data_IF_639900599317
#
_entry.id   IF_639900599317
#
_cell.length_a   1.000
_cell.length_b   1.000
_cell.length_c   1.000
_cell.angle_alpha   90.00
_cell.angle_beta   90.00
_cell.angle_gamma   90.00
#
_symmetry.space_group_name_H-M   'P 1'
#
loop_
_entity.id
_entity.type
_entity.pdbx_description
1 polymer ?
#
# COMPACT_ATOMS: atom_id res chain seq x y z
N UNK A 1 -24.23 -18.03 8.49
CA UNK A 1 -23.25 -18.42 8.25
C UNK A 1 -22.29 -18.64 8.99
N UNK A 2 -21.42 -20.24 9.14
CA UNK A 2 -20.58 -20.76 9.29
C UNK A 2 -18.80 -20.08 9.19
N UNK A 3 -18.04 -20.08 9.49
CA UNK A 3 -16.78 -19.76 8.95
C UNK A 3 -16.69 -20.34 7.81
N UNK A 4 -16.32 -21.84 7.48
CA UNK A 4 -17.00 -22.38 6.13
C UNK A 4 -17.66 -22.09 5.34
N UNK A 5 -18.46 -21.69 5.38
CA UNK A 5 -19.86 -21.51 4.79
C UNK A 5 -19.59 -19.68 4.46
N UNK A 6 -18.66 -18.66 4.97
CA UNK A 6 -18.30 -17.63 4.10
C UNK A 6 -17.53 -17.95 3.40
N UNK A 7 -16.27 -18.71 3.84
CA UNK A 7 -14.91 -19.06 2.62
C UNK A 7 -15.52 -19.89 1.54
N UNK A 8 -16.41 -20.15 1.85
CA UNK A 8 -17.34 -21.06 0.31
C UNK A 8 -17.93 -20.09 -0.13
N UNK A 9 -18.51 -19.41 0.22
CA UNK A 9 -19.26 -18.31 -0.43
C UNK A 9 -18.14 -17.39 -1.24
N UNK A 10 -17.37 -16.66 -0.50
CA UNK A 10 -16.46 -15.64 -1.29
C UNK A 10 -15.79 -16.45 -2.23
N UNK A 11 -15.20 -17.68 -2.20
CA UNK A 11 -14.58 -18.46 -2.81
C UNK A 11 -14.95 -18.32 -4.58
N UNK A 12 -15.87 -19.32 -4.14
CA UNK A 12 -17.09 -19.73 -5.12
C UNK A 12 -17.58 -18.37 -6.46
N UNK A 13 -17.31 -17.12 -5.78
CA UNK A 13 -17.62 -15.69 -6.62
C UNK A 13 -16.09 -15.89 -7.36
N UNK A 14 -14.62 -15.95 -6.81
CA UNK A 14 -13.67 -15.32 -7.34
C UNK A 14 -13.50 -17.01 -8.31
N UNK A 15 -13.36 -17.84 -7.78
CA UNK A 15 -13.55 -19.12 -8.72
C UNK A 15 -14.72 -19.12 -10.23
N UNK A 16 -15.70 -18.50 -9.84
CA UNK A 16 -16.68 -17.99 -11.00
C UNK A 16 -16.14 -16.86 -12.00
N UNK A 17 -15.54 -15.93 -11.57
CA UNK A 17 -14.45 -14.87 -11.84
C UNK A 17 -13.49 -15.74 -13.26
N UNK A 18 -13.12 -16.95 -13.25
CA UNK A 18 -12.19 -17.48 -13.89
C UNK A 18 -10.47 -17.64 -13.27
N UNK A 19 -10.23 -16.95 -12.43
CA UNK A 19 -9.07 -17.07 -11.90
C UNK A 19 -8.85 -18.47 -11.27
N UNK A 20 -7.46 -19.34 -11.83
CA UNK A 20 -7.10 -19.95 -11.03
C UNK A 20 -7.01 -20.50 -9.68
N UNK A 21 -7.46 -22.00 -9.23
CA UNK A 21 -7.11 -21.63 -7.57
C UNK A 21 -5.51 -22.22 -7.46
N UNK A 22 -5.18 -21.73 -5.95
CA UNK A 22 -3.62 -21.38 -5.65
C UNK A 22 -3.90 -21.68 -4.18
N UNK A 23 -2.57 -22.43 -3.94
CA UNK A 23 -2.04 -22.09 -1.97
C UNK A 23 -0.88 -22.36 -2.26
N UNK A 24 -0.42 -20.88 -2.40
CA UNK A 24 1.20 -20.89 -2.31
C UNK A 24 1.04 -21.06 -0.88
N UNK A 25 2.91 -21.03 -1.05
CA UNK A 25 3.90 -21.37 0.23
C UNK A 25 3.82 -20.51 1.17
N UNK A 26 3.88 -21.36 2.63
CA UNK A 26 3.38 -20.69 3.68
C UNK A 26 4.62 -19.78 4.26
N UNK A 27 6.13 -20.55 3.78
CA UNK A 27 7.06 -19.45 4.09
C UNK A 27 7.64 -18.76 3.24
N UNK A 28 7.82 -17.79 3.12
CA UNK A 28 8.90 -16.97 2.55
C UNK A 28 10.59 -16.44 3.03
N UNK A 29 11.59 -16.50 2.21
CA UNK A 29 12.37 -15.49 2.87
C UNK A 29 12.17 -14.10 3.06
N UNK A 30 12.60 -13.67 4.57
CA UNK A 30 12.20 -12.85 5.07
C UNK A 30 12.67 -11.33 4.47
N UNK A 31 13.84 -11.21 3.81
CA UNK A 31 14.29 -9.93 2.87
C UNK A 31 12.73 -9.19 2.25
N UNK A 32 12.19 -10.07 1.09
CA UNK A 32 11.10 -9.02 0.36
C UNK A 32 10.42 -8.57 1.38
N UNK A 33 9.13 -10.03 2.12
CA UNK A 33 8.24 -9.02 3.05
C UNK A 33 8.92 -7.88 3.97
N UNK A 34 10.25 -7.85 4.27
CA UNK A 34 10.53 -6.52 5.08
C UNK A 34 10.47 -5.70 4.34
N UNK A 35 10.81 -5.62 3.01
CA UNK A 35 10.82 -4.30 2.25
C UNK A 35 9.71 -4.18 1.80
N UNK A 36 8.78 -4.52 1.35
CA UNK A 36 7.80 -4.44 1.05
C UNK A 36 6.35 -4.30 1.68
N UNK A 37 6.74 -4.59 3.02
CA UNK A 37 5.78 -4.22 4.46
C UNK A 37 5.76 -3.25 4.31
N UNK A 38 5.27 -2.14 4.50
CA UNK A 38 4.93 -0.86 5.56
C UNK A 38 5.60 -1.15 6.70
N UNK A 39 5.59 -0.04 7.55
CA UNK A 39 6.51 -0.38 9.14
C UNK A 39 5.23 -0.86 10.13
N UNK A 40 4.07 -0.40 10.06
CA UNK A 40 2.96 -0.71 10.78
C UNK A 40 2.42 -2.55 10.50
N UNK A 41 2.77 -3.20 9.24
CA UNK A 41 3.10 -4.91 8.95
C UNK A 41 4.52 -5.43 9.26
N UNK A 42 5.66 -4.59 9.13
CA UNK A 42 6.71 -5.11 9.46
C UNK A 42 6.52 -5.62 10.97
N UNK A 43 6.54 -4.75 11.62
CA UNK A 43 6.61 -5.30 13.52
C UNK A 43 5.46 -6.05 13.91
N UNK A 44 5.04 -6.66 12.59
CA UNK A 44 3.12 -7.74 13.54
C UNK A 44 4.06 -9.02 12.17
N UNK A 45 5.16 -9.00 11.63
CA UNK A 45 5.88 -9.90 10.97
C UNK A 45 6.04 -11.34 11.79
N UNK A 46 5.74 -12.91 11.51
CA UNK A 46 6.11 -13.78 12.30
C UNK A 46 7.27 -14.26 11.42
N UNK A 47 8.47 -13.43 12.06
CA UNK A 47 9.81 -14.46 12.04
C UNK A 47 10.32 -15.21 12.82
N UNK A 48 11.02 -15.96 11.90
CA UNK A 48 11.80 -17.03 12.84
C UNK A 48 13.23 -17.62 11.78
N UNK A 49 14.04 -18.13 12.56
CA UNK A 49 15.44 -18.44 12.17
C UNK A 49 15.88 -19.81 11.53
N UNK A 50 15.62 -20.37 10.69
CA UNK A 50 15.70 -22.07 10.36
C UNK A 50 17.21 -22.39 10.44
N UNK A 51 17.37 -24.09 10.71
CA UNK A 51 18.92 -24.36 10.79
C UNK A 51 19.85 -24.00 10.26
N UNK A 52 20.09 -23.32 8.82
CA UNK A 52 20.98 -22.69 8.08
C UNK A 52 21.59 -21.41 8.51
N UNK A 53 20.46 -20.41 9.67
CA UNK A 53 20.80 -19.21 9.70
C UNK A 53 20.04 -18.52 9.03
N UNK A 54 19.22 -19.14 8.26
CA UNK A 54 18.71 -18.01 7.27
C UNK A 54 17.15 -17.34 8.03
N UNK A 55 16.88 -16.08 8.08
CA UNK A 55 15.78 -15.30 8.42
C UNK A 55 14.29 -15.96 7.71
N UNK A 56 13.65 -16.41 8.00
CA UNK A 56 12.45 -16.73 7.25
C UNK A 56 11.11 -16.15 7.98
N UNK A 57 9.93 -15.67 7.21
CA UNK A 57 9.01 -15.45 7.46
C UNK A 57 7.56 -16.37 7.22
N UNK A 58 6.80 -16.51 8.08
CA UNK A 58 5.32 -16.80 7.53
C UNK A 58 5.13 -15.45 7.29
N UNK A 59 4.08 -16.25 5.85
CA UNK A 59 3.23 -15.66 4.61
C UNK A 59 2.35 -14.45 5.53
N UNK A 60 2.55 -12.89 6.08
CA UNK A 60 1.57 -12.30 6.32
C UNK A 60 -0.03 -11.76 6.02
N UNK A 61 0.27 -12.27 4.17
CA UNK A 61 -0.70 -11.76 3.41
C UNK A 61 -1.05 -13.01 2.03
N UNK A 62 -1.41 -13.59 1.37
CA UNK A 62 -1.32 -14.25 -0.09
C UNK A 62 -1.28 -13.42 -1.24
N UNK A 63 -1.07 -11.99 -1.47
CA UNK A 63 -0.82 -11.35 -2.61
C UNK A 63 0.78 -11.43 -2.56
N UNK A 64 1.29 -11.41 -1.80
CA UNK A 64 3.11 -11.29 -1.79
C UNK A 64 3.35 -12.91 -2.54
N UNK A 65 3.09 -13.93 -1.59
CA UNK A 65 3.59 -14.90 -2.66
C UNK A 65 2.98 -15.76 -4.05
N UNK A 66 1.43 -14.75 -3.96
CA UNK A 66 1.23 -15.10 -5.55
C UNK A 66 1.79 -14.27 -6.24
N UNK A 67 2.02 -13.20 -6.30
CA UNK A 67 2.83 -12.36 -7.00
C UNK A 67 4.78 -13.18 -7.67
N UNK A 68 4.73 -13.84 -6.52
CA UNK A 68 6.17 -14.42 -6.41
C UNK A 68 5.95 -15.52 -7.46
N UNK A 69 5.02 -16.41 -7.41
CA UNK A 69 4.37 -17.16 -8.66
C UNK A 69 4.54 -16.95 -9.84
N UNK A 70 3.80 -15.41 -9.88
CA UNK A 70 3.88 -14.88 -11.06
C UNK A 70 5.00 -14.86 -11.50
N UNK A 71 5.81 -14.09 -10.78
CA UNK A 71 7.20 -13.57 -11.10
C UNK A 71 7.75 -14.58 -11.66
N UNK A 72 7.88 -15.72 -11.11
CA UNK A 72 8.67 -17.10 -12.11
C UNK A 72 8.34 -17.28 -13.06
N UNK A 73 7.25 -17.21 -13.31
CA UNK A 73 5.97 -17.96 -14.50
C UNK A 73 6.60 -17.08 -15.48
N UNK A 74 6.51 -15.12 -15.46
CA UNK A 74 7.15 -14.53 -15.83
C UNK A 74 7.99 -15.23 -16.91
N UNK A 75 9.05 -15.31 -15.77
CA UNK A 75 10.62 -15.32 -15.53
C UNK A 75 11.01 -16.23 -16.54
N UNK A 76 10.23 -17.73 -16.49
CA UNK A 76 10.32 -18.99 -17.06
C UNK A 76 9.82 -18.92 -18.81
N UNK A 77 9.48 -17.30 -19.04
CA UNK A 77 9.19 -17.20 -20.76
C UNK A 77 7.54 -17.47 -20.65
N UNK A 78 6.61 -18.04 -19.63
CA UNK A 78 5.28 -17.93 -20.07
C UNK A 78 4.87 -16.85 -20.00
N UNK A 79 4.29 -16.02 -21.19
CA UNK A 79 3.40 -14.35 -20.76
C UNK A 79 2.35 -14.55 -20.84
N UNK A 80 1.59 -13.27 -21.09
CA UNK A 80 0.03 -13.26 -20.90
C UNK A 80 -0.24 -13.07 -19.63
N UNK A 81 -2.02 -12.27 -19.94
CA UNK A 81 -2.57 -12.06 -18.57
C UNK A 81 -2.83 -13.26 -17.50
N UNK A 82 -3.27 -13.08 -16.53
CA UNK A 82 -3.45 -14.57 -15.65
C UNK A 82 -4.08 -13.73 -14.76
N UNK A 83 -4.97 -15.02 -14.00
CA UNK A 83 -5.97 -15.04 -13.14
C UNK A 83 -5.52 -16.11 -11.83
N UNK A 84 -5.61 -15.38 -10.16
CA UNK A 84 -5.36 -16.20 -9.19
C UNK A 84 -6.06 -15.85 -7.92
N UNK A 85 -6.61 -17.24 -7.70
CA UNK A 85 -8.09 -17.09 -6.48
C UNK A 85 -7.21 -18.33 -5.53
N UNK A 86 -7.76 -17.63 -4.17
CA UNK A 86 -6.82 -18.73 -2.73
C UNK A 86 -8.23 -18.31 -1.43
N UNK A 87 -8.21 -19.33 -0.89
CA UNK A 87 -8.76 -19.71 0.32
C UNK A 87 -7.73 -19.68 1.63
N UNK A 88 -6.90 -19.42 2.17
CA UNK A 88 -6.18 -20.10 2.54
C UNK A 88 -5.32 -19.29 3.99
N UNK A 89 -4.62 -19.84 4.67
CA UNK A 89 -4.49 -18.96 6.21
C UNK A 89 -3.08 -18.11 5.84
N UNK A 90 -2.98 -16.79 6.60
CA UNK A 90 -1.98 -16.07 6.61
C UNK A 90 -1.82 -15.61 8.59
N UNK A 91 -0.54 -15.34 8.43
CA UNK A 91 0.22 -15.14 10.18
C UNK A 91 0.56 -13.39 10.01
N UNK A 92 0.00 -13.54 11.56
CA UNK A 92 0.32 -11.90 11.60
C UNK A 92 0.48 -11.99 13.16
N UNK A 93 1.15 -11.17 13.60
CA UNK A 93 0.79 -10.36 15.11
C UNK A 93 -0.71 -9.66 15.49
N UNK A 94 -1.42 -9.55 16.52
CA UNK A 94 -2.54 -8.80 16.81
C UNK A 94 -2.53 -7.76 15.97
N UNK A 95 -2.85 -6.65 15.39
CA UNK A 95 -2.68 -5.26 15.81
C UNK A 95 -3.64 -5.00 16.83
N UNK A 96 -4.64 -5.14 16.96
CA UNK A 96 -6.02 -5.61 17.48
C UNK A 96 -6.69 -6.21 18.80
N UNK A 97 -7.27 -6.14 20.10
CA UNK A 97 -7.57 -7.28 21.02
C UNK A 97 -9.20 -7.61 19.69
N UNK A 98 -8.56 -9.11 19.62
CA UNK A 98 -9.77 -10.24 18.97
C UNK A 98 -9.36 -10.35 17.84
N UNK A 99 -7.86 -9.81 17.03
CA UNK A 99 -7.35 -10.58 15.70
C UNK A 99 -6.70 -11.26 15.88
N UNK A 100 -6.85 -12.84 15.85
CA UNK A 100 -5.91 -14.14 15.74
C UNK A 100 -5.10 -13.60 15.00
N UNK A 101 -4.11 -14.45 15.23
CA UNK A 101 -2.41 -14.35 14.70
C UNK A 101 -2.59 -14.96 13.52
N UNK A 102 -3.37 -16.07 13.42
CA UNK A 102 -3.65 -17.08 12.11
C UNK A 102 -4.83 -16.65 11.62
N UNK A 103 -5.10 -16.02 10.57
CA UNK A 103 -6.68 -15.65 9.98
C UNK A 103 -6.59 -16.62 8.05
N UNK A 104 -7.75 -16.85 7.78
CA UNK A 104 -7.91 -17.35 6.15
C UNK A 104 -8.22 -15.46 5.94
N UNK A 105 -7.59 -15.82 4.67
CA UNK A 105 -8.05 -15.02 3.62
C UNK A 105 -8.37 -15.44 2.00
N UNK A 106 -9.93 -15.15 1.62
CA UNK A 106 -10.34 -15.43 0.37
C UNK A 106 -10.25 -14.29 -0.26
N UNK A 107 -9.27 -14.45 -1.83
CA UNK A 107 -9.10 -13.44 -2.55
C UNK A 107 -8.56 -13.72 -3.62
N UNK A 108 -8.63 -12.70 -5.07
CA UNK A 108 -7.88 -13.05 -6.27
C UNK A 108 -6.46 -12.03 -6.54
N UNK A 109 -5.99 -12.68 -7.27
CA UNK A 109 -4.93 -11.40 -7.88
C UNK A 109 -4.80 -11.44 -9.51
N UNK A 110 -4.87 -9.94 -10.16
CA UNK A 110 -4.80 -10.40 -11.35
C UNK A 110 -3.57 -9.56 -11.82
N UNK A 111 -3.17 -10.25 -12.46
CA UNK A 111 -1.95 -9.60 -13.22
C UNK A 111 -1.70 -9.72 -15.17
N UNK A 112 -1.50 -8.28 -15.42
CA UNK A 112 -0.86 -8.60 -16.97
C UNK A 112 -1.90 -7.64 -17.70
N UNK A 113 -3.21 -7.45 -17.23
CA UNK A 113 -4.22 -6.71 -17.98
C UNK A 113 -4.19 -5.30 -17.45
N UNK A 114 -5.06 -4.47 -18.75
CA UNK A 114 -4.39 -3.13 -19.08
C UNK A 114 -4.40 -2.42 -17.26
N UNK A 115 -3.64 -1.10 -17.25
CA UNK A 115 -3.70 -0.45 -15.65
C UNK A 115 -4.31 0.75 -16.47
N UNK A 116 -6.44 0.47 -15.76
CA UNK A 116 -7.24 1.28 -16.32
C UNK A 116 -8.01 1.74 -15.53
N UNK A 117 -9.05 2.22 -15.32
CA UNK A 117 -10.41 2.46 -14.12
C UNK A 117 -11.23 1.41 -14.84
N UNK A 118 -10.86 0.80 -15.68
CA UNK A 118 -12.22 -0.21 -16.02
C UNK A 118 -11.65 -1.70 -15.49
N UNK A 119 -10.41 -2.01 -15.32
CA UNK A 119 -10.32 -3.23 -14.65
C UNK A 119 -10.24 -2.84 -12.90
N UNK A 120 -9.69 -1.93 -12.90
CA UNK A 120 -9.97 -1.23 -10.93
C UNK A 120 -11.46 -1.37 -10.92
N UNK A 121 -12.29 -0.88 -11.62
CA UNK A 121 -13.60 -0.75 -11.22
C UNK A 121 -14.61 -2.15 -11.01
N UNK A 122 -13.99 -3.27 -12.07
CA UNK A 122 -14.30 -4.65 -11.60
C UNK A 122 -13.79 -5.17 -10.93
N UNK A 123 -12.10 -5.24 -10.36
CA UNK A 123 -11.86 -5.54 -9.44
C UNK A 123 -12.70 -5.58 -7.94
N UNK A 124 -12.91 -4.07 -7.65
CA UNK A 124 -13.63 -3.23 -6.62
C UNK A 124 -15.00 -4.38 -7.06
N UNK A 125 -15.76 -4.45 -8.07
CA UNK A 125 -16.79 -5.03 -7.99
C UNK A 125 -17.10 -6.41 -7.76
N UNK A 126 -15.84 -7.30 -7.87
CA UNK A 126 -16.16 -8.87 -7.53
C UNK A 126 -15.77 -8.84 -5.73
N UNK A 127 -15.15 -7.79 -5.25
CA UNK A 127 -14.85 -8.26 -3.85
C UNK A 127 -16.54 -7.65 -3.64
N UNK A 128 -16.84 -6.81 -3.94
CA UNK A 128 -18.23 -6.30 -3.33
C UNK A 128 -19.05 -7.29 -3.46
N UNK A 129 -19.21 -8.22 -4.96
CA UNK A 129 -19.89 -9.45 -4.81
C UNK A 129 -19.65 -10.24 -3.60
N UNK A 130 -18.54 -10.76 -3.49
CA UNK A 130 -17.97 -11.58 -2.68
C UNK A 130 -18.63 -11.39 -1.28
N UNK A 131 -18.45 -10.13 -0.98
CA UNK A 131 -18.61 -9.50 0.19
C UNK A 131 -20.32 -9.85 0.50
N UNK A 132 -21.24 -9.48 -0.56
CA UNK A 132 -22.67 -10.16 -0.93
C UNK A 132 -23.01 -11.22 -0.81
N UNK A 133 -21.86 -12.06 -1.24
CA UNK A 133 -22.09 -13.58 -0.83
C UNK A 133 -22.09 -13.84 0.60
N UNK A 134 -21.19 -13.39 1.37
CA UNK A 134 -21.34 -13.88 2.80
C UNK A 134 -22.17 -13.65 3.55
N UNK A 135 -23.41 -12.64 2.85
CA UNK A 135 -24.68 -12.16 4.03
C UNK A 135 -24.42 -10.90 5.13
N UNK A 136 -23.25 -9.85 4.89
CA UNK A 136 -23.12 -9.21 5.59
C UNK A 136 -23.57 -7.46 4.51
N UNK A 137 -23.54 -6.57 5.17
CA UNK A 137 -24.30 -5.60 4.97
C UNK A 137 -23.17 -4.54 5.05
N UNK A 138 -21.87 -4.14 4.30
CA UNK A 138 -21.12 -2.93 4.88
C UNK A 138 -21.70 -1.90 5.41
N UNK A 139 -21.03 -1.25 6.43
CA UNK A 139 -21.10 0.15 6.93
C UNK A 139 -20.47 1.40 6.40
N UNK A 140 -19.38 1.09 5.79
CA UNK A 140 -18.77 2.07 5.06
C UNK A 140 -17.52 1.64 3.98
N UNK A 141 -17.70 2.13 3.15
CA UNK A 141 -16.71 1.94 2.15
C UNK A 141 -15.36 3.24 1.82
N UNK A 142 -14.18 2.26 1.97
CA UNK A 142 -13.13 4.01 1.60
C UNK A 142 -12.56 3.56 0.81
N UNK A 143 -12.00 4.29 -0.21
CA UNK A 143 -11.48 4.21 -1.34
C UNK A 143 -9.99 5.55 -1.48
N UNK A 144 -9.24 5.39 -2.44
CA UNK A 144 -8.29 6.07 -2.65
C UNK A 144 -7.38 5.95 -3.93
N UNK A 145 -6.50 6.49 -4.25
CA UNK A 145 -5.57 6.30 -5.37
C UNK A 145 -4.52 7.29 -5.04
N UNK A 146 -3.32 6.43 -5.16
CA UNK A 146 -1.67 6.32 -4.36
C UNK A 146 -0.94 7.19 -5.58
N UNK A 147 -1.76 7.34 -7.12
CA UNK A 147 -0.89 7.70 -7.88
C UNK A 147 -1.04 9.29 -7.76
N UNK A 148 -2.12 9.74 -6.97
CA UNK A 148 -2.58 11.33 -7.20
C UNK A 148 -1.65 11.80 -6.53
N UNK A 149 -0.93 11.54 -5.36
CA UNK A 149 -0.13 12.38 -4.84
C UNK A 149 1.37 12.98 -5.27
N UNK A 150 1.89 11.61 -6.56
CA UNK A 150 3.21 11.69 -7.02
C UNK A 150 3.07 12.39 -8.14
N UNK A 151 1.61 12.45 -8.69
CA UNK A 151 1.29 13.26 -9.96
C UNK A 151 1.19 15.12 -9.91
N UNK A 152 0.63 15.36 -8.70
CA UNK A 152 0.52 16.70 -8.26
C UNK A 152 2.10 17.02 -7.86
N UNK A 153 2.90 16.34 -6.93
CA UNK A 153 4.10 16.65 -6.53
C UNK A 153 4.84 16.97 -8.28
N UNK A 154 4.90 16.46 -9.22
CA UNK A 154 5.11 16.26 -10.48
C UNK A 154 4.77 17.51 -11.19
N UNK A 155 3.50 18.29 -11.29
CA UNK A 155 2.94 19.56 -11.57
C UNK A 155 3.23 20.36 -10.80
N UNK A 156 4.26 20.28 -9.79
CA UNK A 156 4.78 21.39 -9.26
C UNK A 156 5.94 22.36 -9.68
N UNK A 157 6.87 21.05 -10.27
CA UNK A 157 8.27 21.45 -11.03
C UNK A 157 9.10 21.60 -9.71
N UNK A 158 8.77 20.91 -8.84
CA UNK A 158 10.14 21.19 -7.51
C UNK A 158 11.46 20.33 -8.36
N UNK A 159 12.59 20.57 -7.85
CA UNK A 159 13.91 20.35 -7.99
C UNK A 159 13.96 18.73 -7.64
N UNK A 160 14.50 17.86 -8.33
CA UNK A 160 14.34 16.68 -8.35
C UNK A 160 14.77 15.70 -7.50
N UNK A 161 15.34 16.10 -6.23
CA UNK A 161 15.70 15.57 -5.20
C UNK A 161 14.73 15.92 -3.92
N UNK A 162 13.67 16.98 -4.01
CA UNK A 162 12.64 17.60 -3.16
C UNK A 162 11.25 16.88 -3.66
N UNK A 163 11.42 16.42 -5.14
CA UNK A 163 9.95 15.71 -5.63
C UNK A 163 10.01 14.40 -5.37
N UNK A 164 11.39 13.42 -5.07
CA UNK A 164 11.77 12.03 -4.90
C UNK A 164 11.25 11.87 -3.55
N UNK A 165 12.29 12.88 -2.53
CA UNK A 165 11.88 12.99 -1.25
C UNK A 165 10.50 13.30 -0.55
N UNK A 166 9.40 14.24 -0.89
CA UNK A 166 8.25 13.92 -0.61
C UNK A 166 7.53 12.47 -1.38
N UNK A 167 7.87 11.63 -2.58
CA UNK A 167 7.00 10.86 -2.61
C UNK A 167 7.59 9.59 -2.26
N UNK A 168 8.94 9.50 -1.55
CA UNK A 168 9.67 8.57 -0.72
C UNK A 168 8.99 8.58 0.65
N UNK A 169 8.49 10.25 1.28
CA UNK A 169 7.56 10.26 2.53
C UNK A 169 6.12 9.45 2.20
N UNK A 170 5.47 10.11 1.09
CA UNK A 170 4.25 9.34 0.86
C UNK A 170 4.00 7.74 0.84
N UNK A 171 5.26 7.07 0.54
CA UNK A 171 4.84 5.84 1.10
C UNK A 171 4.87 5.20 2.72
N UNK A 172 5.32 6.17 3.41
CA UNK A 172 5.10 5.86 4.99
C UNK A 172 3.78 6.69 5.63
N UNK A 173 3.10 5.99 6.17
CA UNK A 173 2.17 6.64 7.16
C UNK A 173 2.94 7.67 7.84
N UNK A 174 2.06 8.85 7.54
CA UNK A 174 2.50 10.15 8.49
C UNK A 174 3.42 10.81 7.96
N UNK A 175 4.74 10.26 7.27
CA UNK A 175 6.07 10.62 6.58
C UNK A 175 6.00 12.13 5.94
N UNK A 176 4.77 12.38 5.05
CA UNK A 176 4.97 13.56 4.70
C UNK A 176 4.81 14.50 5.29
N UNK A 177 4.07 14.44 6.05
CA UNK A 177 3.40 15.86 7.47
C UNK A 177 4.39 15.38 8.19
N UNK A 178 5.21 14.53 9.20
CA UNK A 178 6.43 14.42 9.32
C UNK A 178 7.42 15.70 8.43
N UNK A 179 7.77 15.30 7.52
CA UNK A 179 8.12 16.17 6.09
C UNK A 179 8.24 17.66 6.84
N UNK A 180 6.83 17.78 6.13
CA UNK A 180 6.74 19.37 6.04
C UNK A 180 6.31 20.31 7.62
N UNK A 181 6.29 19.49 8.79
CA UNK A 181 6.05 19.89 9.80
C UNK A 181 7.50 19.81 10.42
N UNK A 182 8.51 19.49 9.97
CA UNK A 182 9.78 19.53 10.63
C UNK A 182 10.52 20.95 10.58
N UNK A 183 10.68 21.52 11.66
CA UNK A 183 11.40 23.12 11.77
C UNK A 183 12.58 22.56 10.51
N UNK A 184 12.88 23.66 9.44
CA UNK A 184 14.36 24.01 8.87
C UNK A 184 15.46 24.07 10.25
N UNK A 185 15.48 22.94 10.72
CA UNK A 185 16.57 23.01 11.59
C UNK A 185 18.15 22.63 10.82
N UNK A 186 19.24 23.09 10.90
CA UNK A 186 20.53 22.77 10.57
C UNK A 186 20.87 21.31 10.54
N UNK A 187 21.55 21.19 9.65
CA UNK A 187 22.36 19.28 10.01
C UNK A 187 22.96 19.50 11.29
N UNK A 188 23.18 18.86 11.63
CA UNK A 188 23.86 19.10 13.28
C UNK A 188 25.51 18.60 12.86
N UNK A 189 26.41 19.20 13.28
CA UNK A 189 27.93 19.15 12.56
C UNK A 189 28.35 18.18 12.53
N UNK A 190 28.14 17.15 13.58
CA UNK A 190 28.90 15.63 13.57
C UNK A 190 28.25 15.01 12.67
N UNK A 191 27.52 15.37 12.27
CA UNK A 191 26.60 14.90 11.22
C UNK A 191 26.93 14.93 9.26
N UNK A 192 27.59 16.10 9.71
CA UNK A 192 28.75 16.78 8.20
C UNK A 192 29.71 15.42 7.35
N UNK A 193 30.47 15.09 8.43
CA UNK A 193 31.44 13.67 7.95
C UNK A 193 30.85 12.58 7.61
N UNK A 194 29.80 12.48 8.33
CA UNK A 194 29.07 11.11 7.38
C UNK A 194 27.99 11.92 5.74
N UNK A 195 27.41 13.15 5.94
CA UNK A 195 27.24 13.27 4.55
C UNK A 195 27.73 13.29 3.41
N UNK A 196 29.37 13.99 3.72
CA UNK A 196 30.29 14.24 3.15
C UNK A 196 31.04 13.15 2.39
N UNK A 197 30.93 12.47 3.15
CA UNK A 197 31.96 11.17 2.63
C UNK A 197 31.68 10.58 1.37
N UNK A 198 32.60 10.01 0.84
CA UNK A 198 32.99 9.87 -0.71
C UNK A 198 32.62 8.77 -0.89
N UNK A 199 32.85 7.53 0.15
CA UNK A 199 32.25 6.24 0.17
C UNK A 199 31.33 5.62 0.70
N UNK A 200 30.22 4.65 0.56
CA UNK A 200 29.54 4.37 1.62
C UNK A 200 30.04 3.89 2.97
N UNK A 201 31.33 3.04 3.39
CA UNK A 201 32.24 2.90 4.10
C UNK A 201 32.88 3.95 4.65
N UNK A 202 32.79 4.78 4.08
CA UNK A 202 33.28 6.29 4.88
C UNK A 202 32.49 6.63 5.75
N UNK A 203 30.81 6.88 5.29
CA UNK A 203 30.03 7.36 5.88
C UNK A 203 29.39 6.56 6.93
N UNK A 204 28.94 5.79 7.21
CA UNK A 204 28.75 4.21 7.85
C UNK A 204 29.63 4.74 9.37
N UNK A 205 31.06 5.13 8.98
CA UNK A 205 32.26 4.80 9.96
C UNK A 205 31.82 6.02 11.06
N UNK A 206 31.92 7.32 9.75
CA UNK A 206 31.24 9.00 10.59
C UNK A 206 29.90 8.42 11.26
N UNK A 207 29.09 7.84 10.55
CA UNK A 207 27.75 7.68 11.07
C UNK A 207 27.82 7.04 12.49
N UNK A 208 28.09 5.95 12.73
CA UNK A 208 28.56 4.76 14.03
C UNK A 208 28.92 5.76 14.86
N UNK A 209 30.13 6.66 14.47
CA UNK A 209 31.13 7.57 15.65
C UNK A 209 30.36 8.16 16.33
N UNK A 210 29.47 9.59 15.42
CA UNK A 210 28.09 10.15 16.23
C UNK A 210 27.26 9.35 16.44
N UNK A 211 26.47 8.55 16.51
CA UNK A 211 25.84 7.51 17.18
C UNK A 211 26.37 7.35 18.70
N UNK A 212 27.89 6.77 18.98
CA UNK A 212 28.14 6.46 19.85
C UNK A 212 28.70 7.57 20.97
N UNK A 213 29.29 8.86 19.94
CA UNK A 213 29.63 9.87 21.01
C UNK A 213 28.07 10.28 21.54
N UNK A 214 26.66 10.46 21.28
CA UNK A 214 25.73 10.63 21.73
C UNK A 214 24.78 9.23 22.61
N UNK A 215 25.67 8.38 22.69
CA UNK A 215 25.00 7.27 23.58
C UNK A 215 23.81 6.87 22.73
N UNK A 216 23.91 7.11 21.55
CA UNK A 216 22.55 6.36 20.77
C UNK A 216 22.34 5.07 20.20
N UNK A 217 21.85 3.70 20.92
CA UNK A 217 22.14 2.67 20.53
C UNK A 217 21.44 2.45 19.50
N UNK A 218 21.99 2.01 18.63
CA UNK A 218 21.05 1.15 16.85
C UNK A 218 19.90 0.04 16.95
N UNK A 219 19.21 0.67 17.91
CA UNK A 219 17.78 -0.08 17.91
C UNK A 219 17.19 0.36 16.65
N UNK A 220 16.66 -0.93 15.83
CA UNK A 220 15.97 -0.65 14.35
C UNK A 220 16.51 -1.68 13.90
N UNK A 221 15.06 -1.57 13.05
CA UNK A 221 15.40 -2.75 11.34
C UNK A 221 15.43 -2.44 10.40
N UNK A 222 15.93 -0.60 10.12
CA UNK A 222 16.99 -0.28 9.09
C UNK A 222 17.88 -0.12 8.80
N UNK A 223 18.55 -0.52 8.13
CA UNK A 223 19.66 -0.85 7.70
C UNK A 223 20.59 0.75 7.95
N UNK A 224 22.01 0.98 7.90
CA UNK A 224 22.96 1.77 8.55
C UNK A 224 22.96 2.41 6.74
N UNK A 225 22.95 1.79 5.33
CA UNK A 225 22.79 2.56 4.82
C UNK A 225 21.87 3.15 4.54
N UNK A 226 20.55 2.57 4.42
CA UNK A 226 18.96 2.68 4.34
C UNK A 226 19.14 4.72 5.25
N UNK A 227 19.65 4.75 6.43
CA UNK A 227 19.53 5.79 7.38
C UNK A 227 20.19 7.36 6.79
N UNK A 228 21.70 6.75 6.33
CA UNK A 228 22.23 7.29 5.48
C UNK A 228 21.81 7.97 4.25
N UNK A 229 21.00 7.46 2.97
CA UNK A 229 21.18 7.69 2.48
C UNK A 229 19.43 8.77 2.14
N UNK A 230 18.65 8.09 3.48
CA UNK A 230 17.59 9.21 3.90
C UNK A 230 18.26 10.46 4.87
N UNK A 231 19.20 10.63 5.16
CA UNK A 231 19.56 11.82 5.38
C UNK A 231 20.24 12.52 4.64
N UNK A 232 20.82 11.66 3.57
CA UNK A 232 21.74 12.84 2.27
C UNK A 232 20.48 13.40 1.66
N UNK A 233 19.50 12.48 1.34
CA UNK A 233 18.38 13.35 0.80
C UNK A 233 17.57 14.49 1.03
N UNK A 234 17.46 14.32 3.03
CA UNK A 234 17.05 15.43 3.18
C UNK A 234 18.01 16.79 3.59
N UNK A 235 18.92 16.22 3.99
CA UNK A 235 20.11 17.36 3.28
C UNK A 235 19.72 18.05 2.11
N UNK A 236 20.16 17.25 0.89
CA UNK A 236 20.09 18.08 -0.46
C UNK A 236 18.74 18.79 -0.62
N UNK A 237 17.75 18.23 0.09
CA UNK A 237 16.57 19.04 0.01
C UNK A 237 16.37 20.47 0.67
N UNK A 238 16.97 20.31 2.04
CA UNK A 238 17.16 21.94 2.52
C UNK A 238 18.16 22.88 2.07
N UNK A 239 19.16 22.42 1.17
CA UNK A 239 19.97 23.17 0.19
C UNK A 239 19.30 23.40 -0.68
N UNK A 240 18.16 22.49 -1.45
CA UNK A 240 17.49 22.90 -2.68
C UNK A 240 16.69 23.97 -1.78
N UNK A 241 16.25 24.39 -0.91
CA UNK A 241 15.36 25.69 -0.41
C UNK A 241 13.95 25.22 0.37
N UNK A 242 13.96 23.56 0.98
CA UNK A 242 13.73 22.83 1.35
C UNK A 242 11.79 22.67 0.68
N UNK A 243 10.65 22.74 1.70
CA UNK A 243 9.68 22.58 0.67
C UNK A 243 8.61 24.06 0.91
N UNK A 244 9.06 24.65 -0.53
CA UNK A 244 8.20 25.80 -0.45
C UNK A 244 7.26 25.97 0.06
N UNK A 245 6.21 27.15 0.64
CA UNK A 245 4.79 27.51 1.36
C UNK A 245 4.05 26.82 0.14
N UNK A 246 3.89 27.45 -1.08
CA UNK A 246 3.04 26.89 -1.95
C UNK A 246 2.80 24.98 -1.82
N UNK A 247 3.79 24.55 -1.85
CA UNK A 247 3.95 23.01 -1.59
C UNK A 247 3.54 22.22 -0.44
N UNK A 248 3.67 23.14 0.62
CA UNK A 248 2.70 22.65 1.84
C UNK A 248 1.44 22.78 1.62
N UNK A 249 0.84 24.10 1.24
CA UNK A 249 -0.73 23.99 1.12
C UNK A 249 -1.35 23.27 0.01
N UNK A 250 -0.72 22.91 -0.91
CA UNK A 250 -1.36 22.11 -2.07
C UNK A 250 -0.89 20.79 -0.83
N UNK A 251 -0.30 19.76 -0.32
CA UNK A 251 -0.45 18.85 0.31
C UNK A 251 -1.01 19.29 1.54
N UNK A 252 -1.38 20.21 2.05
CA UNK A 252 -2.60 20.54 3.10
C UNK A 252 -3.89 19.65 2.22
N UNK A 253 -3.83 20.94 1.28
CA UNK A 253 -5.22 20.57 0.61
C UNK A 253 -5.81 19.39 -0.09
N UNK A 254 -4.48 18.68 -0.57
CA UNK A 254 -5.01 16.91 -0.80
C UNK A 254 -4.65 16.14 0.43
N UNK A 255 -4.24 15.96 1.31
CA UNK A 255 -4.70 15.46 2.59
C UNK A 255 -6.27 15.67 3.22
N UNK A 256 -6.59 16.76 2.89
CA UNK A 256 -8.02 17.26 3.84
C UNK A 256 -9.42 16.87 2.59
N UNK A 257 -8.75 16.38 1.47
CA UNK A 257 -9.82 15.52 0.25
C UNK A 257 -10.22 14.81 1.42
N UNK A 258 -11.67 14.38 1.31
CA UNK A 258 -12.51 12.92 2.25
C UNK A 258 -13.86 13.66 1.52
N UNK A 259 -14.26 12.98 0.47
CA UNK A 259 -15.77 13.29 -0.28
C UNK A 259 -16.03 11.68 -0.42
N UNK A 260 -17.16 11.97 -1.15
CA UNK A 260 -18.32 11.03 -1.68
C UNK A 260 -17.45 10.57 -3.03
N UNK A 261 -17.52 9.35 -3.70
CA UNK A 261 -16.98 8.91 -5.04
C UNK A 261 -17.47 10.34 -5.93
N UNK A 262 -18.47 10.58 -5.84
CA UNK A 262 -19.28 11.06 -6.95
C UNK A 262 -17.89 13.14 -6.93
N UNK A 263 -17.81 13.47 -5.90
CA UNK A 263 -17.28 14.49 -5.58
C UNK A 263 -15.55 14.32 -5.60
N UNK A 264 -15.33 13.27 -5.83
CA UNK A 264 -13.54 12.97 -5.99
C UNK A 264 -13.16 13.75 -7.10
N UNK A 265 -13.45 13.69 -8.19
CA UNK A 265 -12.67 14.45 -9.25
C UNK A 265 -13.05 16.04 -9.42
N UNK A 266 -14.00 16.09 -8.71
CA UNK A 266 -14.27 17.63 -8.79
C UNK A 266 -13.45 18.54 -7.71
N UNK A 267 -13.23 17.72 -6.18
CA UNK A 267 -12.43 18.38 -5.27
C UNK A 267 -10.78 18.51 -5.65
N UNK A 268 -10.37 17.56 -6.37
CA UNK A 268 -9.64 17.59 -6.99
C UNK A 268 -8.99 18.71 -8.22
N UNK A 269 -10.09 18.62 -8.79
CA UNK A 269 -9.89 20.05 -9.84
C UNK A 269 -9.38 21.23 -9.39
N UNK A 270 -10.71 21.25 -8.46
CA UNK A 270 -10.88 22.88 -7.76
C UNK A 270 -9.22 22.96 -7.17
N UNK A 271 -8.83 21.98 -6.52
CA UNK A 271 -7.25 21.83 -6.04
C UNK A 271 -6.25 21.68 -7.09
N UNK A 272 -6.48 21.56 -8.16
CA UNK A 272 -5.58 21.63 -9.55
C UNK A 272 -6.08 23.12 -10.32
N UNK A 273 -7.04 23.91 -10.52
CA UNK A 273 -7.45 25.39 -10.83
C UNK A 273 -6.61 25.76 -9.78
N UNK A 274 -6.68 25.77 -8.59
CA UNK A 274 -6.28 26.80 -7.30
C UNK A 274 -5.28 27.00 -7.46
N UNK A 275 -4.29 26.25 -7.61
CA UNK A 275 -2.86 26.64 -7.44
C UNK A 275 -2.11 25.97 -8.72
N UNK A 276 -2.85 26.04 -9.95
CA UNK A 276 -3.00 25.99 -11.86
C UNK A 276 -2.00 25.28 -11.95
N UNK A 277 -2.07 23.76 -11.29
CA UNK A 277 -1.61 22.67 -11.61
C UNK A 277 -1.77 21.72 -13.01
N UNK A 278 -1.76 22.16 -14.09
CA UNK A 278 -2.95 21.17 -15.28
C UNK A 278 -2.64 19.81 -15.54
N UNK A 279 -1.23 19.75 -15.28
CA UNK A 279 -0.28 18.22 -15.55
C UNK A 279 -0.65 17.35 -15.03
N UNK A 280 -1.82 17.80 -13.54
CA UNK A 280 -2.77 16.40 -13.03
C UNK A 280 -4.18 16.06 -13.85
N UNK A 281 -4.28 16.93 -14.51
CA UNK A 281 -5.64 16.23 -15.50
C UNK A 281 -5.83 15.08 -15.55
N UNK A 282 -4.80 13.96 -16.22
CA UNK A 282 -4.79 12.77 -16.46
C UNK A 282 -5.20 11.73 -15.46
N UNK A 283 -4.39 12.22 -14.29
CA UNK A 283 -4.58 11.51 -13.22
C UNK A 283 -5.95 11.19 -12.46
N UNK A 284 -6.38 12.95 -12.46
CA UNK A 284 -7.72 13.19 -12.04
C UNK A 284 -9.08 12.68 -13.17
N UNK A 285 -8.90 12.52 -14.07
CA UNK A 285 -9.54 11.89 -15.04
C UNK A 285 -9.78 10.29 -14.87
N UNK A 286 -8.88 9.31 -14.58
CA UNK A 286 -8.62 8.26 -14.28
C UNK A 286 -9.69 8.20 -12.84
N UNK A 287 -9.74 9.36 -11.72
CA UNK A 287 -10.02 9.05 -10.91
C UNK A 287 -11.93 9.00 -11.20
N UNK A 288 -12.05 9.93 -11.80
CA UNK A 288 -13.13 10.44 -12.32
C UNK A 288 -13.86 9.48 -13.31
N UNK A 289 -13.50 8.50 -14.06
CA UNK A 289 -13.80 7.29 -14.77
C UNK A 289 -13.85 6.55 -13.72
N UNK A 290 -13.16 6.00 -13.10
CA UNK A 290 -13.39 4.97 -11.88
C UNK A 290 -14.46 5.08 -11.07
N UNK A 291 -14.70 6.38 -10.29
CA UNK A 291 -15.72 6.85 -9.35
C UNK A 291 -17.06 6.29 -9.86
N UNK A 292 -17.07 6.55 -11.35
CA UNK A 292 -18.04 6.91 -12.49
C UNK A 292 -18.60 5.47 -12.62
N UNK A 293 -17.70 4.44 -13.12
CA UNK A 293 -18.08 3.37 -13.37
C UNK A 293 -18.23 2.57 -12.28
N UNK A 294 -17.51 2.57 -11.05
CA UNK A 294 -18.29 1.80 -9.57
C UNK A 294 -19.44 2.15 -9.11
N UNK A 295 -19.73 3.68 -9.85
CA UNK A 295 -20.90 3.66 -9.55
C UNK A 295 -22.54 3.19 -10.15
N UNK A 296 -21.73 3.19 -11.53
CA UNK A 296 -22.52 2.31 -12.43
C UNK A 296 -23.02 0.60 -11.96
N UNK A 297 -22.22 0.06 -11.94
CA UNK A 297 -21.85 -1.44 -11.53
C UNK A 297 -22.54 -1.62 -10.07
N UNK A 298 -22.29 -0.70 -9.15
CA UNK A 298 -22.84 -1.17 -8.06
C UNK A 298 -23.65 0.30 -7.35
N UNK A 299 -24.77 0.52 -7.50
CA UNK A 299 -25.66 1.74 -7.19
C UNK A 299 -25.70 1.88 -5.55
N UNK A 300 -25.90 0.87 -5.28
CA UNK A 300 -25.84 1.15 -3.43
C UNK A 300 -24.60 1.32 -2.84
N UNK A 301 -23.50 1.63 -3.53
CA UNK A 301 -22.36 1.85 -3.03
C UNK A 301 -22.00 3.58 -2.50
N UNK A 302 -23.05 4.19 -3.69
CA UNK A 302 -23.28 5.66 -3.49
C UNK A 302 -23.13 6.34 -1.94
N UNK A 303 -23.85 5.73 -1.37
CA UNK A 303 -24.44 5.97 0.33
C UNK A 303 -23.03 5.91 1.14
N UNK A 304 -22.58 5.08 0.84
CA UNK A 304 -21.29 4.49 1.71
C UNK A 304 -19.76 4.50 1.51
N UNK A 305 -19.80 4.83 0.15
CA UNK A 305 -18.28 4.94 -0.50
C UNK A 305 -17.47 6.54 -0.60
N UNK A 306 -16.39 6.78 0.07
CA UNK A 306 -15.88 7.82 -0.11
C UNK A 306 -14.46 7.19 -0.14
N UNK A 307 -14.17 8.46 -0.75
CA UNK A 307 -12.98 8.92 -1.46
C UNK A 307 -12.01 9.51 -0.63
N UNK A 308 -10.77 9.21 -0.16
CA UNK A 308 -9.64 9.77 0.48
C UNK A 308 -8.60 9.92 -0.11
N UNK A 309 -7.53 11.19 -0.62
CA UNK A 309 -6.41 11.10 -0.98
C UNK A 309 -5.60 10.73 -0.19
N UNK A 310 -5.69 10.62 1.06
CA UNK A 310 -4.54 10.43 2.11
C UNK A 310 -4.68 9.22 2.81
N UNK A 311 -5.65 8.20 2.08
CA UNK A 311 -6.10 6.84 2.25
C UNK A 311 -5.24 5.82 1.92
N UNK A 312 -4.78 4.82 2.56
CA UNK A 312 -4.39 3.73 2.56
C UNK A 312 -2.82 3.79 2.64
N UNK A 313 -1.93 2.79 3.60
CA UNK A 313 -0.77 2.86 3.44
C UNK A 313 -0.14 1.42 4.16
N UNK A 314 -1.24 0.57 4.85
CA UNK A 314 -1.04 -0.45 5.29
C UNK A 314 -0.13 -1.39 4.70
N UNK A 315 -0.04 -1.33 3.40
CA UNK A 315 0.71 -2.13 2.64
C UNK A 315 1.75 -1.38 1.83
N UNK A 316 2.88 -1.04 1.69
CA UNK A 316 4.08 -0.32 0.72
C UNK A 316 3.83 -0.99 -0.78
N UNK A 317 3.20 -1.62 -1.01
CA UNK A 317 3.30 -2.24 -2.57
C UNK A 317 2.32 -2.25 -3.46
N UNK A 318 1.33 -1.23 -2.62
CA UNK A 318 0.03 -0.53 -3.71
C UNK A 318 0.48 0.71 -3.98
N UNK A 319 0.65 1.25 -5.47
CA UNK A 319 1.13 2.32 -6.13
C UNK A 319 -0.05 3.25 -7.26
N UNK A 320 -1.44 2.15 -6.66
CA UNK A 320 -2.61 2.99 -7.44
C UNK A 320 -3.96 2.73 -6.71
N UNK A 321 -4.85 2.84 -7.42
CA UNK A 321 -6.38 2.55 -6.74
C UNK A 321 -6.56 1.48 -5.38
N UNK A 322 -6.84 2.13 -4.50
CA UNK A 322 -7.21 1.12 -3.22
C UNK A 322 -8.44 1.39 -2.29
N UNK A 323 -8.81 0.02 -1.78
CA UNK A 323 -10.10 -0.05 -1.27
C UNK A 323 -10.21 -0.80 -0.16
N UNK A 324 -11.02 -0.08 1.11
CA UNK A 324 -11.56 -1.24 2.16
C UNK A 324 -12.77 -1.46 2.18
N UNK A 325 -13.25 -2.48 2.63
CA UNK A 325 -14.84 -2.77 3.09
C UNK A 325 -14.67 -2.57 4.79
N UNK A 326 -16.02 -2.26 5.38
CA UNK A 326 -16.00 -1.97 6.98
C UNK A 326 -17.30 -2.12 7.18
N UNK A 327 -17.25 -3.20 8.23
CA UNK A 327 -18.26 -4.38 8.52
C UNK A 327 -18.79 -3.15 9.72
N UNK A 328 -20.64 -3.72 10.31
CA UNK A 328 -20.75 -3.28 11.75
C UNK A 328 -19.84 -4.29 12.93
N UNK A 329 -20.17 -4.01 13.77
CA UNK A 329 -19.51 -4.26 14.95
C UNK A 329 -18.08 -4.59 15.09
N UNK A 330 -17.11 -3.41 14.18
CA UNK A 330 -15.68 -3.57 13.88
C UNK A 330 -15.46 -2.31 13.98
N UNK A 331 -14.14 -2.18 14.30
CA UNK A 331 -13.42 -0.55 13.89
C UNK A 331 -13.32 -0.25 13.08
N UNK A 332 -12.85 1.02 12.44
CA UNK A 332 -12.20 1.29 10.63
C UNK A 332 -10.96 0.73 10.49
N UNK A 333 -10.10 -0.14 11.74
CA UNK A 333 -8.74 -0.95 11.28
C UNK A 333 -8.98 -2.48 11.16
N UNK A 334 -9.97 -2.78 10.95
CA UNK A 334 -11.00 -3.80 11.00
C UNK A 334 -11.44 -4.24 9.53
N UNK A 335 -10.94 -3.68 8.55
CA UNK A 335 -11.92 -4.25 7.22
C UNK A 335 -12.29 -5.32 7.05
N UNK A 336 -13.51 -5.47 6.97
CA UNK A 336 -13.70 -7.12 6.54
C UNK A 336 -13.58 -7.65 4.90
N UNK A 337 -13.41 -6.58 4.07
CA UNK A 337 -12.94 -6.72 2.71
C UNK A 337 -11.11 -5.66 2.29
N UNK A 338 -10.67 -6.05 1.39
CA UNK A 338 -9.40 -4.87 1.13
C UNK A 338 -8.97 -5.32 -0.39
N UNK A 339 -8.72 -4.47 -1.07
CA UNK A 339 -7.72 -4.53 -2.38
C UNK A 339 -6.97 -3.11 -2.98
N UNK A 340 -6.47 -3.54 -4.20
CA UNK A 340 -5.89 -2.52 -4.47
C UNK A 340 -4.81 -2.70 -5.93
N UNK A 341 -4.44 -1.77 -6.23
CA UNK A 341 -3.81 -1.91 -7.79
C UNK A 341 -1.78 -1.55 -7.33
N UNK A 342 -1.18 -2.67 -7.63
CA UNK A 342 0.50 -2.94 -7.19
C UNK A 342 1.02 -3.26 -8.15
N UNK A 343 0.93 -2.60 -9.61
CA UNK A 343 1.49 -2.58 -10.94
C UNK A 343 3.26 -2.75 -10.36
N UNK A 344 3.95 -2.08 -9.74
CA UNK A 344 5.25 -2.25 -9.27
C UNK A 344 5.56 -3.89 -8.81
N UNK A 345 4.92 -4.56 -8.15
CA UNK A 345 4.99 -5.12 -7.51
C UNK A 345 5.61 -6.84 -7.76
N UNK A 346 5.47 -7.03 -9.41
CA UNK A 346 6.30 -8.37 -9.83
C UNK A 346 7.07 -7.61 -9.90
N UNK A 347 8.35 -6.36 -10.71
CA UNK A 347 8.99 -5.81 -11.02
C UNK A 347 10.34 -6.07 -9.68
N UNK A 348 9.61 -5.68 -8.62
CA UNK A 348 10.29 -5.60 -7.41
C UNK A 348 10.92 -7.24 -6.91
N UNK A 349 9.95 -7.94 -6.75
CA UNK A 349 10.01 -9.06 -6.58
C UNK A 349 11.41 -9.95 -7.51
N UNK A 350 11.17 -9.68 -8.52
CA UNK A 350 12.11 -10.27 -10.16
C UNK A 350 13.23 -9.71 -10.40
N UNK A 351 14.06 -8.68 -9.34
CA UNK A 351 14.74 -7.87 -9.68
C UNK A 351 14.82 -6.95 -11.06
N UNK A 352 13.78 -6.58 -11.41
CA UNK A 352 13.30 -5.99 -12.69
C UNK A 352 13.36 -7.13 -14.33
N UNK A 353 13.82 -8.88 -13.37
CA UNK A 353 13.61 -9.63 -14.91
C UNK A 353 12.10 -9.64 -15.44
N UNK A 354 11.15 -9.30 -14.85
CA UNK A 354 9.79 -9.42 -15.07
C UNK A 354 9.21 -8.62 -14.76
N UNK A 355 8.05 -7.90 -15.43
CA UNK A 355 6.86 -6.93 -14.92
C UNK A 355 5.57 -7.58 -15.68
N UNK A 356 4.65 -6.84 -14.27
CA UNK A 356 3.24 -7.07 -15.12
C UNK A 356 2.64 -6.18 -14.04
N UNK A 357 1.42 -5.54 -14.76
CA UNK A 357 0.18 -4.67 -14.00
C UNK A 357 -0.16 -6.20 -13.40
N UNK A 358 -0.72 -5.47 -11.79
CA UNK A 358 -1.31 -6.34 -10.98
C UNK A 358 -2.53 -5.50 -10.21
N UNK A 359 -3.79 -6.07 -9.95
CA UNK A 359 -4.48 -5.54 -9.36
C UNK A 359 -5.19 -7.15 -8.10
N UNK A 360 -5.86 -7.03 -7.25
CA UNK A 360 -6.61 -7.92 -6.66
C UNK A 360 -7.16 -7.14 -5.59
N UNK A 361 -7.99 -8.35 -4.71
CA UNK A 361 -8.91 -8.10 -3.52
C UNK A 361 -8.94 -8.93 -2.73
N UNK A 362 -9.39 -9.14 -1.69
CA UNK A 362 -9.42 -10.44 -0.66
C UNK A 362 -10.79 -9.99 0.34
N UNK A 363 -11.45 -11.27 0.92
CA UNK A 363 -12.54 -11.04 2.32
C UNK A 363 -11.88 -11.55 3.38
N UNK A 364 -11.81 -11.24 4.25
CA UNK A 364 -11.75 -11.80 5.98
C UNK A 364 -12.56 -12.27 6.59
N UNK A 365 -12.81 -13.74 6.59
CA UNK A 365 -13.71 -14.31 6.85
C UNK A 365 -14.37 -14.64 8.42
N UNK A 366 -13.04 -14.29 8.95
CA UNK A 366 -12.88 -13.98 10.47
C UNK A 366 -13.73 -12.54 11.44
N UNK A 367 -13.39 -11.62 10.41
CA UNK A 367 -14.05 -10.41 10.14
C UNK A 367 -15.76 -10.61 10.05
N UNK A 368 -15.41 -10.89 8.74
CA UNK A 368 -17.64 -11.08 8.78
C UNK A 368 -17.81 -12.05 9.58
N UNK A 369 -17.43 -12.93 10.53
CA UNK A 369 -18.27 -13.17 11.53
C UNK A 369 -18.48 -12.50 12.57
N UNK A 370 -17.76 -12.02 12.74
CA UNK A 370 -17.45 -11.01 14.20
C UNK A 370 -18.05 -9.71 13.71
N UNK A 371 -18.58 -9.11 12.36
CA UNK A 371 -19.55 -8.18 12.01
C UNK A 371 -20.84 -8.25 11.82
N UNK A 372 -21.25 -9.81 11.85
CA UNK A 372 -22.60 -10.52 12.12
C UNK A 372 -22.97 -10.81 13.34
N UNK A 373 -21.69 -10.24 14.08
CA UNK A 373 -22.32 -10.50 15.58
C UNK A 373 -21.49 -11.79 16.16
N UNK A 374 -21.18 -12.46 15.47
CA UNK A 374 -20.99 -14.34 16.08
C UNK A 374 -19.34 -14.18 16.20
N UNK A 375 -18.91 -14.38 17.56
CA UNK A 375 -17.28 -14.52 18.41
C UNK A 375 -16.80 -15.85 17.17
N UNK A 376 -15.55 -15.64 16.78
CA UNK A 376 -14.70 -16.00 15.64
C UNK A 376 -14.74 -17.62 16.19
#
# INVERSE_FOLDING_TARGET
>A
MTHAAIVKAARSRFEGSGAEPVNPAYILPSDIPLELSGEAVRARLCVFTDHRGNEMVMRPDLTLPVAGLEAERLVSGTNGPKAYCYAAEAFRLPATPGDPMEFTQVGFERFGLDSDPVEDAQAFALVHEAVRACDVVPVAIATGDLAIFPAFIDALGLPRVTADLLKRAFRQEGGVRALVEAEPAPIEADLVPTLEAATQAEAETAFRAALAARGIPLIGTRSVPEIISGLRARAAALAAGGVPEKVREVIGALAAVNCTAAEAADQLDDIAVKYSLPRTSGAIERVARRMELIRELLPEVKAICRFRSGFGRRFTYYDGFLFETLGPNLSDNQPIASGGRYDGLVSGLSNAAADATAIGGMVRPDRVLRAKGRGA
#
